data_IF_974920506549
#
_entry.id   IF_974920506549
#
_cell.length_a   1.000
_cell.length_b   1.000
_cell.length_c   1.000
_cell.angle_alpha   90.00
_cell.angle_beta   90.00
_cell.angle_gamma   90.00
#
_symmetry.space_group_name_H-M   'P 1'
#
loop_
_entity.id
_entity.type
_entity.pdbx_description
1 polymer ?
#
# COMPACT_ATOMS: atom_id res chain seq x y z
N UNK A 1 -1.49 -24.11 24.05
CA UNK A 1 -1.15 -22.73 23.98
C UNK A 1 -2.44 -22.20 22.72
N UNK A 2 -2.96 -20.93 22.28
CA UNK A 2 -3.70 -20.26 21.56
C UNK A 2 -2.29 -20.32 20.62
N UNK A 3 -3.04 -20.58 18.89
CA UNK A 3 -1.69 -20.03 17.99
C UNK A 3 -2.06 -18.37 17.81
N UNK A 4 -0.63 -17.26 17.57
CA UNK A 4 -0.96 -16.49 16.95
C UNK A 4 -1.31 -15.60 16.21
N UNK A 5 -2.05 -15.04 16.09
CA UNK A 5 -2.79 -14.68 14.58
C UNK A 5 -2.57 -12.77 14.69
N UNK A 6 -1.48 -12.44 12.99
CA UNK A 6 -0.91 -11.35 13.19
C UNK A 6 -1.92 -10.86 12.00
N UNK A 7 -2.74 -9.69 12.19
CA UNK A 7 -3.25 -8.83 11.43
C UNK A 7 -2.20 -7.48 10.83
N UNK A 8 -1.68 -7.75 9.47
CA UNK A 8 -1.01 -6.62 9.09
C UNK A 8 -1.60 -5.51 8.44
N UNK A 9 -1.93 -4.36 8.83
CA UNK A 9 -3.66 -3.68 8.56
C UNK A 9 -2.63 -2.63 7.91
N UNK A 10 -1.36 -1.85 7.03
CA UNK A 10 -0.99 -0.92 6.34
C UNK A 10 -0.27 -0.02 7.36
N UNK A 11 -0.21 1.07 7.14
CA UNK A 11 -1.18 1.91 5.88
C UNK A 11 -0.86 1.73 4.69
N UNK A 12 -1.38 1.74 3.76
CA UNK A 12 -1.41 2.31 2.47
C UNK A 12 0.11 2.68 2.32
N UNK A 13 0.73 2.57 1.63
CA UNK A 13 2.16 3.29 1.13
C UNK A 13 3.53 3.23 2.33
N UNK A 14 3.21 1.80 2.83
CA UNK A 14 4.55 1.76 3.63
C UNK A 14 4.98 0.48 3.02
N UNK A 15 5.01 0.09 1.91
CA UNK A 15 5.65 -1.16 0.91
C UNK A 15 4.65 -2.06 1.24
N UNK A 16 3.64 -2.12 1.67
CA UNK A 16 2.13 -2.95 1.48
C UNK A 16 2.70 -4.34 0.46
N UNK A 17 2.62 -3.88 -1.00
CA UNK A 17 3.18 -4.39 -2.13
C UNK A 17 4.12 -5.26 -1.61
N UNK A 18 4.72 -4.94 -1.81
CA UNK A 18 6.05 -5.41 -1.88
C UNK A 18 6.37 -6.89 -0.12
N UNK A 19 6.05 -6.19 0.47
CA UNK A 19 5.72 -7.47 1.74
C UNK A 19 4.82 -8.48 1.39
N UNK A 20 3.59 -7.90 0.79
CA UNK A 20 2.54 -8.80 0.19
C UNK A 20 2.95 -9.81 -0.30
N UNK A 21 3.82 -9.64 -1.67
CA UNK A 21 4.58 -10.23 -2.31
C UNK A 21 5.65 -11.12 -2.15
N UNK A 22 6.16 -10.46 -1.15
CA UNK A 22 7.46 -11.75 -0.35
C UNK A 22 7.11 -13.02 0.61
N UNK A 23 5.79 -12.62 1.39
CA UNK A 23 5.29 -13.30 1.76
C UNK A 23 4.62 -14.56 1.23
N UNK A 24 3.84 -14.28 0.04
CA UNK A 24 3.07 -14.91 -0.70
C UNK A 24 4.19 -15.87 -1.66
N UNK A 25 5.14 -15.44 -1.57
CA UNK A 25 6.28 -16.03 -2.84
C UNK A 25 7.11 -16.88 -1.89
N UNK A 26 7.46 -16.83 -0.36
CA UNK A 26 7.72 -17.48 1.15
C UNK A 26 6.44 -18.36 1.25
N UNK A 27 5.46 -18.62 1.09
CA UNK A 27 4.71 -19.66 1.80
C UNK A 27 5.37 -21.01 2.00
N UNK A 28 5.81 -21.34 1.40
CA UNK A 28 7.20 -22.71 1.80
C UNK A 28 8.04 -22.39 2.91
N UNK A 29 8.86 -21.31 2.93
CA UNK A 29 9.59 -21.25 3.72
C UNK A 29 9.00 -20.55 5.29
N UNK A 30 8.03 -19.54 4.73
CA UNK A 30 7.28 -19.41 6.30
C UNK A 30 6.87 -20.57 6.84
N UNK A 31 6.17 -21.32 6.48
CA UNK A 31 5.45 -22.89 6.87
C UNK A 31 6.64 -23.54 7.52
N UNK A 32 7.99 -23.69 6.84
CA UNK A 32 8.88 -24.30 7.58
C UNK A 32 9.60 -23.63 8.88
N UNK A 33 9.29 -22.52 8.61
CA UNK A 33 9.33 -21.43 10.18
C UNK A 33 8.54 -21.17 11.45
N UNK A 34 7.42 -22.08 11.34
CA UNK A 34 6.06 -22.30 11.79
C UNK A 34 5.18 -20.98 11.65
N UNK A 35 5.09 -20.41 10.53
CA UNK A 35 4.52 -19.01 9.84
C UNK A 35 3.34 -19.84 9.23
N UNK A 36 2.00 -19.45 9.26
CA UNK A 36 0.99 -19.75 8.11
C UNK A 36 0.72 -18.63 7.38
N UNK A 37 0.85 -18.21 6.29
CA UNK A 37 0.29 -17.25 5.01
C UNK A 37 -0.70 -18.00 4.56
N UNK A 38 -2.14 -17.84 4.91
CA UNK A 38 -3.40 -18.76 4.23
C UNK A 38 -3.18 -18.29 3.11
N UNK A 39 -4.45 -19.42 2.69
CA UNK A 39 -4.90 -19.51 1.00
C UNK A 39 -4.74 -18.96 -0.53
N UNK A 40 -3.20 -18.91 -0.05
CA UNK A 40 -2.31 -18.95 -1.12
C UNK A 40 -2.96 -17.53 -2.37
N UNK A 41 -2.91 -16.62 -1.38
CA UNK A 41 -3.04 -15.18 -1.89
C UNK A 41 -2.28 -14.23 -1.77
N UNK A 42 -1.71 -13.36 -2.85
CA UNK A 42 -0.89 -12.14 -2.47
C UNK A 42 -1.83 -11.48 -1.32
N UNK A 43 -2.93 -10.78 -1.39
CA UNK A 43 -3.14 -10.37 -0.43
C UNK A 43 -4.96 -10.79 0.08
N UNK A 44 -4.96 -10.36 1.26
CA UNK A 44 -6.50 -11.61 2.14
C UNK A 44 -7.78 -10.47 1.71
N UNK A 45 -7.38 -9.26 0.64
CA UNK A 45 -8.75 -8.48 0.34
C UNK A 45 -9.78 -9.08 0.36
N UNK A 46 -10.70 -10.49 -0.21
CA UNK A 46 -11.72 -10.80 -0.40
C UNK A 46 -12.20 -11.56 1.01
N UNK A 47 -10.65 -11.96 1.78
CA UNK A 47 -11.12 -12.60 3.13
C UNK A 47 -11.54 -11.33 4.05
N UNK A 48 -11.12 -9.92 3.75
CA UNK A 48 -11.21 -8.68 4.83
C UNK A 48 -12.72 -7.96 4.14
N UNK A 49 -12.72 -8.15 2.84
CA UNK A 49 -14.00 -7.48 2.52
C UNK A 49 -15.30 -8.56 3.06
N UNK A 50 -15.16 -9.47 2.85
CA UNK A 50 -16.45 -10.57 3.30
C UNK A 50 -16.40 -10.23 4.62
N UNK A 51 -15.21 -10.13 5.55
CA UNK A 51 -15.69 -9.52 6.97
C UNK A 51 -16.20 -8.42 7.18
N UNK A 52 -15.91 -7.41 6.59
CA UNK A 52 -16.78 -6.01 6.79
C UNK A 52 -17.57 -5.66 6.48
N UNK A 53 -18.05 -6.47 4.98
CA UNK A 53 -19.37 -6.33 4.69
C UNK A 53 -20.74 -7.39 5.32
N UNK A 54 -19.79 -8.62 6.34
CA UNK A 54 -20.88 -9.05 7.06
C UNK A 54 -21.44 -10.47 5.76
N UNK A 55 -20.73 -10.70 5.07
CA UNK A 55 -20.90 -11.70 4.19
C UNK A 55 -20.42 -12.98 4.63
N UNK A 56 -19.26 -13.06 5.79
CA UNK A 56 -19.14 -14.32 6.67
C UNK A 56 -18.97 -13.55 7.86
N UNK A 57 -19.23 -14.59 8.65
CA UNK A 57 -18.77 -14.70 10.45
C UNK A 57 -17.17 -14.52 10.95
N UNK A 58 -16.95 -13.63 11.95
CA UNK A 58 -15.27 -13.96 12.38
C UNK A 58 -15.52 -15.34 12.57
N UNK A 59 -16.41 -16.14 13.73
CA UNK A 59 -16.92 -17.70 13.63
C UNK A 59 -16.36 -18.56 12.89
N UNK A 60 -17.12 -18.72 11.59
CA UNK A 60 -16.81 -18.70 10.12
C UNK A 60 -14.89 -19.26 9.22
N UNK A 61 -14.89 -17.20 10.22
CA UNK A 61 -12.88 -17.34 9.45
C UNK A 61 -12.45 -18.03 10.76
N UNK A 62 -12.68 -18.17 11.79
CA UNK A 62 -11.88 -18.67 12.98
C UNK A 62 -11.79 -20.28 12.58
N UNK A 63 -12.87 -20.71 12.20
CA UNK A 63 -12.82 -22.51 11.49
C UNK A 63 -12.09 -22.35 10.99
N UNK A 64 -12.54 -21.91 9.34
CA UNK A 64 -11.55 -22.03 8.65
C UNK A 64 -9.73 -22.35 8.45
N UNK A 65 -9.78 -21.33 9.65
CA UNK A 65 -7.90 -20.99 9.94
C UNK A 65 -7.82 -21.87 10.69
N UNK A 66 -8.22 -22.49 11.92
CA UNK A 66 -7.85 -23.59 12.56
C UNK A 66 -8.04 -24.69 11.70
N UNK A 67 -8.67 -25.22 11.21
CA UNK A 67 -9.10 -25.96 9.92
C UNK A 67 -7.67 -26.34 9.30
N UNK A 68 -7.17 -25.21 8.50
CA UNK A 68 -6.12 -24.95 8.17
C UNK A 68 -4.85 -25.17 8.59
N UNK A 69 -4.61 -24.73 10.31
CA UNK A 69 -3.65 -25.09 11.11
C UNK A 69 -3.68 -26.57 11.04
N UNK A 70 -4.93 -27.37 11.10
CA UNK A 70 -4.88 -28.77 11.57
C UNK A 70 -4.45 -29.54 10.57
N UNK A 71 -4.52 -29.01 9.33
CA UNK A 71 -3.99 -29.58 8.36
C UNK A 71 -2.42 -30.02 7.88
N UNK A 72 -1.88 -29.13 8.50
CA UNK A 72 -0.38 -29.48 8.68
C UNK A 72 0.31 -30.37 9.74
N UNK A 73 1.04 -31.46 9.39
CA UNK A 73 2.24 -31.61 10.14
C UNK A 73 2.87 -31.81 10.74
N UNK A 74 3.48 -30.52 10.34
CA UNK A 74 4.50 -29.43 11.26
C UNK A 74 3.08 -28.43 11.93
N UNK A 75 3.96 -28.19 13.44
CA UNK A 75 3.28 -27.47 14.36
C UNK A 75 3.26 -25.76 13.58
N UNK A 76 2.18 -25.24 13.60
CA UNK A 76 2.28 -23.80 12.82
C UNK A 76 2.06 -22.92 15.02
N UNK A 77 2.47 -21.92 14.82
CA UNK A 77 2.60 -21.12 16.18
C UNK A 77 1.93 -19.68 15.34
N UNK A 78 2.43 -19.31 14.39
CA UNK A 78 1.89 -18.17 13.88
C UNK A 78 0.85 -18.21 12.55
N UNK A 79 -0.17 -17.49 12.58
CA UNK A 79 -1.04 -16.78 11.36
C UNK A 79 -0.29 -15.62 10.82
N UNK A 80 -0.56 -15.07 9.78
CA UNK A 80 -0.50 -13.59 9.38
C UNK A 80 -1.77 -13.68 8.11
N UNK A 81 -2.23 -12.68 8.38
CA UNK A 81 -3.90 -11.64 7.41
C UNK A 81 -3.27 -10.40 7.33
N UNK A 82 -2.97 -10.33 5.95
CA UNK A 82 -2.56 -8.95 5.32
C UNK A 82 -3.52 -8.25 4.70
N UNK A 83 -4.08 -7.06 4.75
CA UNK A 83 -4.72 -6.01 4.13
C UNK A 83 -4.45 -4.85 4.75
N UNK A 84 -3.86 -3.49 3.87
CA UNK A 84 -4.58 -2.68 4.11
C UNK A 84 -5.33 -1.61 4.31
N UNK A 85 -6.66 -2.41 3.59
CA UNK A 85 -7.58 -1.32 3.85
C UNK A 85 -8.30 -1.94 4.78
N UNK A 86 -7.71 -2.76 6.15
CA UNK A 86 -8.20 -2.80 7.50
C UNK A 86 -8.27 -1.29 7.70
N UNK A 87 -7.03 -0.56 7.92
CA UNK A 87 -7.02 0.83 8.30
C UNK A 87 -7.62 1.80 8.04
N UNK A 88 -8.58 1.59 7.32
CA UNK A 88 -9.18 2.37 6.45
C UNK A 88 -10.82 2.56 7.07
N UNK A 89 -11.01 1.28 7.65
CA UNK A 89 -12.17 0.84 8.44
C UNK A 89 -12.16 1.47 9.60
N UNK A 90 -13.41 2.33 9.84
CA UNK A 90 -13.90 3.27 11.19
C UNK A 90 -13.92 2.54 12.87
N UNK A 91 -14.45 0.97 12.41
CA UNK A 91 -15.13 0.38 13.07
C UNK A 91 -13.89 -0.92 13.23
N UNK A 92 -13.14 -1.38 14.43
CA UNK A 92 -12.44 -2.49 13.88
C UNK A 92 -13.01 -3.60 15.30
N UNK A 93 -13.74 -3.47 15.87
CA UNK A 93 -14.60 -4.13 16.94
C UNK A 93 -14.63 -5.75 16.30
N UNK A 94 -15.08 -6.02 15.47
CA UNK A 94 -15.37 -7.32 14.37
C UNK A 94 -14.06 -7.95 14.48
N UNK A 95 -13.06 -6.97 14.56
CA UNK A 95 -11.72 -8.37 14.07
C UNK A 95 -11.06 -8.42 16.16
N UNK A 96 -11.56 -8.15 16.66
CA UNK A 96 -11.37 -7.91 18.23
C UNK A 96 -12.01 -10.09 18.60
N UNK A 97 -13.13 -9.88 17.77
CA UNK A 97 -13.98 -11.35 18.14
C UNK A 97 -12.56 -12.31 17.85
N UNK A 98 -11.47 -12.50 17.39
CA UNK A 98 -10.68 -13.09 16.74
C UNK A 98 -9.96 -13.71 18.15
N UNK A 99 -9.79 -13.25 19.07
CA UNK A 99 -9.07 -12.95 20.73
C UNK A 99 -9.87 -14.19 20.96
N UNK A 100 -11.14 -14.54 20.46
CA UNK A 100 -11.74 -15.80 21.33
C UNK A 100 -10.38 -17.24 21.01
N UNK A 101 -10.04 -16.79 19.92
CA UNK A 101 -9.34 -18.22 19.26
C UNK A 101 -8.22 -18.03 19.57
N UNK A 102 -7.45 -16.81 19.09
CA UNK A 102 -6.23 -16.63 19.09
C UNK A 102 -5.39 -15.77 19.87
N UNK A 103 -4.18 -15.45 19.71
CA UNK A 103 -3.54 -14.05 20.60
C UNK A 103 -3.03 -13.31 19.34
N UNK A 104 -4.14 -12.44 19.27
CA UNK A 104 -3.91 -11.59 18.37
C UNK A 104 -3.11 -10.56 18.80
N UNK A 105 -2.33 -10.25 17.33
CA UNK A 105 -1.57 -8.88 17.14
C UNK A 105 -2.02 -8.04 16.22
N UNK A 106 -1.98 -6.57 15.85
CA UNK A 106 -1.81 -5.86 14.80
C UNK A 106 -0.54 -5.53 14.68
N UNK A 107 -0.45 -5.27 13.37
CA UNK A 107 0.84 -4.39 12.84
C UNK A 107 0.29 -3.21 12.20
N UNK A 108 0.51 -2.11 12.51
CA UNK A 108 0.89 -0.80 11.52
C UNK A 108 2.08 -0.28 11.91
N UNK A 109 2.05 0.15 10.13
CA UNK A 109 3.28 0.60 10.04
C UNK A 109 2.77 2.48 9.70
N UNK A 110 3.50 3.41 10.17
CA UNK A 110 3.15 4.76 10.28
C UNK A 110 4.62 5.73 9.43
N UNK A 111 4.07 6.21 9.18
CA UNK A 111 5.15 7.01 7.94
C UNK A 111 4.55 8.39 7.45
N UNK A 112 5.76 9.71 7.79
CA UNK A 112 5.44 10.79 8.34
C UNK A 112 4.50 11.43 7.23
N UNK A 113 3.89 12.02 7.55
CA UNK A 113 2.42 12.46 7.30
C UNK A 113 2.10 13.29 5.79
N UNK A 114 3.27 14.38 5.66
CA UNK A 114 3.52 14.44 4.38
C UNK A 114 4.22 13.57 3.19
N UNK A 115 4.99 13.07 3.91
CA UNK A 115 5.38 12.03 2.81
C UNK A 115 3.82 11.22 2.13
N UNK A 116 3.47 10.56 3.30
CA UNK A 116 2.24 9.64 3.43
C UNK A 116 1.26 10.10 2.09
N UNK A 117 0.88 11.55 2.30
CA UNK A 117 -0.10 12.41 1.78
C UNK A 117 -0.10 12.47 0.47
N UNK A 118 1.36 12.61 -0.18
CA UNK A 118 1.99 13.16 -1.21
C UNK A 118 1.82 11.58 -1.96
N UNK A 119 2.35 10.66 -0.84
CA UNK A 119 2.58 9.08 -2.05
C UNK A 119 0.88 8.87 -2.53
N UNK A 120 0.41 9.31 -1.26
CA UNK A 120 -1.57 8.77 -1.50
C UNK A 120 -2.22 9.36 -2.56
N UNK A 121 -1.60 10.84 -2.79
CA UNK A 121 -2.24 11.67 -4.29
C UNK A 121 -1.70 10.90 -5.26
N UNK A 122 -0.50 10.65 -4.98
CA UNK A 122 -0.21 9.90 -6.61
C UNK A 122 -0.09 8.25 -7.01
N UNK A 123 -1.22 7.51 -5.28
CA UNK A 123 -0.99 6.13 -5.67
C UNK A 123 -3.39 6.40 -6.76
N UNK A 124 -3.44 7.47 -5.84
CA UNK A 124 -5.07 8.01 -6.11
C UNK A 124 -5.06 8.15 -7.75
N UNK A 125 -4.31 8.93 -8.49
CA UNK A 125 -3.76 8.88 -10.04
C UNK A 125 -3.54 8.22 -10.50
N UNK A 126 -2.82 7.45 -9.99
CA UNK A 126 -1.97 6.22 -10.75
C UNK A 126 -2.90 5.25 -10.96
N UNK A 127 -4.03 4.72 -9.99
CA UNK A 127 -5.56 3.61 -10.51
C UNK A 127 -6.36 4.01 -10.46
N UNK A 128 -6.38 5.02 -10.05
CA UNK A 128 -8.15 5.83 -10.72
C UNK A 128 -9.03 4.96 -9.75
N UNK A 129 -8.99 4.21 -8.45
CA UNK A 129 -9.90 3.92 -7.81
C UNK A 129 -10.85 4.48 -6.88
N UNK A 130 -10.81 5.22 -6.84
CA UNK A 130 -11.68 6.77 -6.50
C UNK A 130 -12.02 7.90 -7.37
N UNK A 131 -12.32 7.76 -7.72
CA UNK A 131 -12.69 9.52 -8.66
C UNK A 131 -13.01 10.51 -8.14
N UNK A 132 -13.21 10.22 -6.64
CA UNK A 132 -13.23 11.52 -5.69
C UNK A 132 -12.06 12.00 -5.50
N UNK A 133 -10.94 11.19 -5.81
CA UNK A 133 -9.27 11.49 -5.55
C UNK A 133 -9.03 11.59 -7.06
N UNK A 134 -9.12 10.88 -7.62
CA UNK A 134 -8.11 10.42 -9.01
C UNK A 134 -7.93 11.43 -9.47
N UNK A 135 -8.92 12.88 -10.11
CA UNK A 135 -8.52 13.57 -11.07
C UNK A 135 -8.59 15.36 -10.31
N UNK A 136 -8.13 14.94 -8.85
CA UNK A 136 -8.60 16.58 -8.39
C UNK A 136 -7.05 17.33 -7.31
N UNK A 137 -6.74 18.49 -7.91
CA UNK A 137 -5.46 18.88 -7.68
C UNK A 137 -4.73 18.59 -6.61
N UNK A 138 -3.49 18.27 -6.43
CA UNK A 138 -3.08 18.18 -4.68
C UNK A 138 -3.18 19.32 -3.41
N UNK A 139 -3.80 20.38 -3.98
CA UNK A 139 -4.15 21.61 -3.05
C UNK A 139 -5.69 20.75 -2.45
N UNK A 140 -6.40 20.85 -3.71
CA UNK A 140 -7.69 19.80 -3.51
C UNK A 140 -7.87 18.51 -2.83
N UNK A 141 -6.62 17.76 -2.95
CA UNK A 141 -6.79 16.59 -2.48
C UNK A 141 -5.90 17.11 -0.95
N UNK A 142 -5.05 17.89 -0.44
CA UNK A 142 -5.11 18.18 0.68
C UNK A 142 -5.68 18.75 1.97
N UNK A 143 -6.60 19.25 0.94
CA UNK A 143 -8.23 20.14 1.94
C UNK A 143 -8.95 18.94 1.92
N UNK A 144 -9.05 17.57 1.78
CA UNK A 144 -9.31 16.36 1.67
C UNK A 144 -8.81 15.62 3.03
N UNK A 145 -7.49 16.04 3.44
CA UNK A 145 -6.55 15.09 4.22
C UNK A 145 -7.69 14.91 5.76
N UNK A 146 -8.61 15.46 5.97
CA UNK A 146 -9.30 14.90 7.25
C UNK A 146 -10.63 13.47 6.80
N UNK A 147 -10.50 13.00 5.75
CA UNK A 147 -11.00 11.81 5.41
C UNK A 147 -10.25 10.89 5.56
N UNK A 148 -9.09 10.87 5.77
CA UNK A 148 -7.98 9.47 6.15
C UNK A 148 -7.84 9.89 7.60
N UNK A 149 -8.83 9.03 8.43
CA UNK A 149 -8.42 9.41 9.83
C UNK A 149 -7.82 8.45 10.50
N UNK A 150 -7.20 7.32 9.74
CA UNK A 150 -5.97 6.69 10.18
C UNK A 150 -4.47 7.37 10.02
N UNK A 151 -4.28 8.68 9.65
CA UNK A 151 -3.34 9.43 9.55
C UNK A 151 -2.75 10.31 11.04
N UNK A 152 -4.10 10.16 11.60
CA UNK A 152 -4.04 11.51 13.27
C UNK A 152 -3.44 9.60 14.13
N UNK A 153 -2.29 9.37 14.25
CA UNK A 153 -1.72 8.37 14.36
C UNK A 153 -1.99 8.38 16.25
N UNK A 154 -2.33 9.21 17.21
CA UNK A 154 -2.28 8.89 18.54
C UNK A 154 -3.94 8.46 18.50
N UNK A 155 -4.98 9.23 17.69
CA UNK A 155 -6.24 8.68 18.09
C UNK A 155 -6.24 7.58 17.29
N UNK A 156 -5.94 7.13 16.28
CA UNK A 156 -6.06 5.98 15.57
C UNK A 156 -5.20 4.48 16.42
N UNK A 157 -4.18 4.92 16.95
CA UNK A 157 -3.81 3.88 17.79
C UNK A 157 -4.63 3.42 19.08
N UNK A 158 -4.56 4.66 19.56
CA UNK A 158 -5.67 4.25 20.60
C UNK A 158 -7.40 3.70 20.40
N UNK A 159 -7.11 3.51 19.00
CA UNK A 159 -8.59 2.68 18.88
C UNK A 159 -8.15 1.16 18.54
N UNK A 160 -7.50 1.46 18.00
CA UNK A 160 -6.36 0.01 17.99
C UNK A 160 -6.15 -0.95 19.37
N UNK A 161 -5.67 -0.10 20.70
CA UNK A 161 -5.43 -0.37 21.68
C UNK A 161 -6.57 -0.66 22.53
N UNK A 162 -8.04 0.18 22.10
CA UNK A 162 -9.62 -0.22 22.71
C UNK A 162 -9.55 -1.46 22.37
N UNK A 163 -9.29 -2.25 21.24
CA UNK A 163 -9.72 -3.30 20.39
C UNK A 163 -8.99 -4.39 20.70
N UNK A 164 -7.87 -4.58 20.93
CA UNK A 164 -6.83 -5.05 20.85
C UNK A 164 -5.80 -5.13 22.23
N UNK A 165 -5.80 -4.62 22.83
CA UNK A 165 -4.89 -4.07 24.25
C UNK A 165 -3.40 -3.16 24.10
N UNK A 166 -3.03 -2.60 24.19
CA UNK A 166 -1.79 -1.93 23.65
C UNK A 166 -0.68 -2.84 23.68
N UNK A 167 -0.41 -3.86 24.77
CA UNK A 167 0.65 -4.99 24.29
C UNK A 167 0.46 -5.91 23.09
N UNK A 168 -0.50 -5.81 22.55
CA UNK A 168 -0.64 -6.42 20.98
C UNK A 168 -0.94 -5.37 19.99
N UNK A 169 -0.52 -4.40 19.76
CA UNK A 169 -0.31 -3.53 18.96
C UNK A 169 1.43 -3.48 19.04
N UNK A 170 1.76 -3.76 17.43
CA UNK A 170 2.97 -3.54 17.10
C UNK A 170 3.24 -1.99 15.80
N UNK A 171 3.72 -1.37 16.70
CA UNK A 171 4.07 -0.27 15.14
C UNK A 171 5.68 -0.26 14.78
N UNK A 172 5.25 0.17 13.50
CA UNK A 172 6.58 0.03 12.41
C UNK A 172 7.08 1.34 11.63
N UNK A 173 8.20 1.78 11.87
CA UNK A 173 8.06 3.62 11.72
C UNK A 173 8.85 3.16 10.54
N UNK A 174 7.95 3.79 9.11
CA UNK A 174 8.59 3.49 7.63
C UNK A 174 9.10 5.07 7.30
N UNK A 175 10.41 5.21 8.10
CA UNK A 175 11.43 5.93 7.60
C UNK A 175 12.90 5.19 7.72
N UNK A 176 13.31 5.87 6.34
CA UNK A 176 14.84 5.06 5.99
C UNK A 176 15.84 5.05 7.16
N UNK A 177 16.01 5.38 7.77
CA UNK A 177 16.81 5.61 9.34
C UNK A 177 16.54 4.83 10.46
N UNK A 178 14.95 4.53 10.25
CA UNK A 178 14.73 3.73 11.58
C UNK A 178 14.32 1.99 10.50
N UNK A 179 14.80 2.09 9.21
CA UNK A 179 14.49 0.59 8.78
C UNK A 179 15.60 0.73 7.67
N UNK A 180 16.66 0.56 8.34
CA UNK A 180 18.02 0.55 7.70
C UNK A 180 17.99 -0.85 6.76
N UNK A 181 17.52 -1.97 6.96
CA UNK A 181 17.56 -3.48 6.10
C UNK A 181 16.65 -3.53 5.51
N UNK A 182 15.66 -1.86 5.46
CA UNK A 182 14.64 -2.31 4.70
C UNK A 182 12.97 -2.61 5.18
N UNK A 183 11.82 -1.78 4.57
CA UNK A 183 10.75 -2.39 5.25
C UNK A 183 9.87 -3.93 5.25
N UNK A 184 10.98 -4.61 4.58
CA UNK A 184 10.27 -6.15 4.70
C UNK A 184 10.97 -6.59 6.19
N UNK A 185 12.31 -6.54 5.94
CA UNK A 185 13.22 -6.73 7.05
C UNK A 185 12.32 -6.01 8.73
N UNK A 186 11.92 -5.29 8.50
CA UNK A 186 11.34 -4.01 9.39
C UNK A 186 10.24 -4.73 9.75
N UNK A 187 9.56 -5.01 9.17
CA UNK A 187 8.05 -5.83 9.11
C UNK A 187 8.76 -7.66 10.03
N UNK A 188 9.82 -8.46 9.44
CA UNK A 188 10.16 -9.77 9.81
C UNK A 188 10.21 -9.55 11.52
N UNK A 189 11.10 -8.57 12.06
CA UNK A 189 12.01 -8.36 12.91
C UNK A 189 10.53 -7.99 14.47
N UNK A 190 9.77 -7.23 13.34
CA UNK A 190 8.30 -6.67 14.31
C UNK A 190 7.57 -8.15 14.80
N UNK A 191 7.47 -9.05 14.12
CA UNK A 191 6.72 -10.16 14.12
C UNK A 191 7.65 -11.39 14.87
N UNK A 192 9.23 -11.62 15.05
CA UNK A 192 10.02 -12.61 15.19
C UNK A 192 9.75 -13.54 14.16
N UNK A 193 9.96 -12.90 12.75
CA UNK A 193 10.49 -13.97 11.84
C UNK A 193 12.19 -13.48 11.54
N UNK A 194 12.47 -14.72 11.71
CA UNK A 194 13.71 -14.46 11.13
C UNK A 194 13.81 -15.38 9.73
N UNK A 195 14.16 -14.56 8.43
CA UNK A 195 14.04 -15.26 7.27
C UNK A 195 15.70 -16.30 7.33
N UNK A 196 15.55 -17.20 6.62
CA UNK A 196 16.79 -18.26 5.97
C UNK A 196 17.21 -17.79 4.63
N UNK A 197 18.22 -18.66 4.38
CA UNK A 197 18.53 -18.62 2.80
C UNK A 197 17.50 -19.01 1.95
N UNK A 198 16.64 -19.84 2.54
CA UNK A 198 15.36 -20.26 2.10
C UNK A 198 14.35 -19.41 1.24
N UNK A 199 14.43 -17.89 1.91
CA UNK A 199 13.55 -17.04 1.62
C UNK A 199 14.15 -16.35 0.13
N UNK A 200 13.28 -15.82 -0.96
CA UNK A 200 13.61 -15.57 -1.92
C UNK A 200 13.33 -13.89 -1.23
N UNK A 201 14.66 -13.04 -2.33
CA UNK A 201 15.12 -11.70 -2.08
C UNK A 201 14.04 -10.91 -3.31
N UNK A 202 12.43 -10.82 -3.15
CA UNK A 202 11.90 -9.91 -3.79
C UNK A 202 11.76 -9.00 -4.20
N UNK A 203 12.81 -7.87 -4.43
CA UNK A 203 12.55 -6.59 -4.56
C UNK A 203 11.84 -5.78 -5.55
N UNK A 204 10.55 -6.09 -5.89
CA UNK A 204 9.45 -4.96 -6.39
C UNK A 204 10.16 -3.85 -6.58
N UNK A 205 10.56 -3.41 -7.23
CA UNK A 205 10.55 -1.94 -7.66
C UNK A 205 9.32 -1.41 -8.55
N UNK A 206 8.39 -1.03 -7.59
CA UNK A 206 7.36 -0.03 -8.93
C UNK A 206 7.62 1.69 -8.51
N UNK A 207 8.52 2.09 -10.29
CA UNK A 207 8.57 3.25 -9.68
C UNK A 207 7.23 4.06 -10.04
N UNK A 208 8.06 5.41 -9.05
CA UNK A 208 6.91 6.15 -8.84
C UNK A 208 7.01 7.12 -10.59
N UNK A 209 5.94 7.56 -11.12
CA UNK A 209 5.82 8.65 -12.49
C UNK A 209 6.54 9.28 -11.90
N UNK A 210 6.96 10.47 -12.98
CA UNK A 210 7.32 11.54 -12.82
C UNK A 210 6.32 12.63 -12.50
N UNK A 211 6.63 13.76 -11.97
CA UNK A 211 5.30 15.22 -11.57
C UNK A 211 4.21 14.76 -12.58
N UNK A 212 5.74 15.61 -14.19
CA UNK A 212 4.17 15.76 -15.25
C UNK A 212 3.52 14.48 -15.60
N UNK A 213 4.19 13.30 -15.76
CA UNK A 213 3.30 12.29 -16.23
C UNK A 213 2.40 11.43 -15.12
N UNK A 214 2.46 12.41 -13.82
CA UNK A 214 1.16 12.04 -13.37
C UNK A 214 0.10 12.99 -12.66
N UNK A 215 0.60 14.59 -13.52
CA UNK A 215 -0.36 15.07 -13.83
C UNK A 215 -1.02 14.80 -15.06
N UNK A 216 0.00 14.23 -16.02
CA UNK A 216 -1.06 13.69 -17.35
C UNK A 216 -1.98 12.93 -17.31
N UNK A 217 -1.57 11.83 -16.38
CA UNK A 217 -2.46 10.33 -15.95
C UNK A 217 -3.76 11.29 -15.25
N UNK A 218 -3.94 12.10 -13.77
CA UNK A 218 -4.87 13.02 -13.63
C UNK A 218 -5.88 13.31 -14.50
N UNK A 219 -5.33 13.60 -15.79
CA UNK A 219 -6.48 14.24 -16.62
C UNK A 219 -7.04 12.86 -17.67
N UNK A 220 -7.20 11.68 -17.73
CA UNK A 220 -7.02 10.75 -18.31
C UNK A 220 -8.08 9.64 -17.80
N UNK A 221 -9.48 9.57 -18.34
CA UNK A 221 -10.30 8.60 -17.84
C UNK A 221 -10.23 7.32 -17.18
N UNK A 222 -9.47 6.78 -16.43
CA UNK A 222 -8.77 5.27 -16.07
C UNK A 222 -9.86 4.15 -15.44
N UNK A 223 -10.03 4.99 -14.85
CA UNK A 223 -11.75 4.65 -14.03
C UNK A 223 -12.71 4.18 -14.36
N UNK A 224 -12.66 4.91 -15.87
CA UNK A 224 -14.08 4.32 -16.71
C UNK A 224 -13.69 3.22 -17.70
N UNK A 225 -11.98 3.10 -18.01
CA UNK A 225 -12.05 2.10 -18.71
C UNK A 225 -11.82 0.75 -18.06
N UNK A 226 -12.32 -0.51 -18.26
CA UNK A 226 -12.11 -1.81 -18.30
C UNK A 226 -10.53 -1.79 -17.91
N UNK A 227 -10.28 -2.83 -16.36
CA UNK A 227 -9.16 -3.16 -15.45
C UNK A 227 -7.78 -3.61 -16.99
N UNK A 228 -8.26 -4.83 -17.64
CA UNK A 228 -7.15 -4.69 -18.59
C UNK A 228 -6.41 -3.89 -19.76
N UNK A 229 -7.96 -2.77 -19.74
CA UNK A 229 -7.38 -2.04 -20.86
C UNK A 229 -6.59 -0.72 -20.03
N UNK A 230 -6.89 -0.66 -18.80
CA UNK A 230 -6.27 0.15 -17.80
C UNK A 230 -4.64 -0.02 -17.64
N UNK A 231 -4.49 -1.60 -17.43
CA UNK A 231 -3.55 -1.83 -17.04
C UNK A 231 -2.55 -1.62 -18.56
N UNK A 232 -2.98 -1.85 -19.96
CA UNK A 232 -2.17 -0.83 -21.01
C UNK A 232 -1.81 0.13 -20.72
N UNK A 233 -2.07 0.82 -20.69
CA UNK A 233 -2.60 2.74 -20.48
C UNK A 233 -1.14 3.06 -19.54
N UNK A 234 -1.69 2.02 -18.20
CA UNK A 234 -0.46 2.40 -17.35
C UNK A 234 0.88 1.72 -17.88
N UNK A 235 0.63 0.85 -18.59
CA UNK A 235 2.28 0.32 -18.56
C UNK A 235 2.79 0.55 -20.15
N UNK A 236 1.81 1.85 -21.02
CA UNK A 236 1.87 2.67 -21.93
C UNK A 236 3.00 3.68 -21.50
N UNK A 237 2.12 4.54 -20.12
CA UNK A 237 2.65 5.80 -19.81
C UNK A 237 4.14 5.59 -18.61
N UNK A 238 4.09 4.04 -18.33
CA UNK A 238 5.29 4.12 -17.54
C UNK A 238 6.40 3.91 -18.84
N UNK A 239 6.41 3.28 -19.65
CA UNK A 239 7.36 3.66 -20.79
C UNK A 239 8.00 5.01 -21.29
N UNK A 240 6.81 5.59 -21.27
CA UNK A 240 6.89 6.78 -21.81
C UNK A 240 7.98 7.81 -20.97
N UNK A 241 7.51 7.59 -19.69
CA UNK A 241 8.01 8.31 -18.42
C UNK A 241 9.30 8.19 -18.78
N UNK A 242 9.53 6.40 -18.34
CA UNK A 242 11.19 5.94 -18.48
C UNK A 242 11.97 6.84 -19.58
N UNK A 243 10.89 6.89 -20.99
CA UNK A 243 12.28 7.56 -21.62
C UNK A 243 12.90 8.64 -21.54
N UNK A 244 10.85 9.99 -21.34
CA UNK A 244 11.66 10.98 -21.11
C UNK A 244 12.78 11.44 -19.82
N UNK A 245 12.51 10.68 -19.14
CA UNK A 245 13.26 10.68 -17.03
C UNK A 245 15.01 10.10 -17.93
N UNK A 246 15.15 9.21 -18.79
CA UNK A 246 16.67 8.84 -18.96
C UNK A 246 16.83 9.16 -18.91
N UNK A 247 18.00 8.96 -17.64
CA UNK A 247 19.49 9.83 -17.17
C UNK A 247 18.57 11.34 -16.28
N UNK A 248 17.97 11.48 -15.99
CA UNK A 248 17.59 12.34 -15.44
C UNK A 248 16.51 12.20 -13.76
N UNK A 249 17.50 12.69 -12.47
CA UNK A 249 17.12 12.11 -11.28
C UNK A 249 15.93 13.24 -10.92
N UNK A 250 14.63 13.54 -11.11
CA UNK A 250 13.53 14.20 -10.57
C UNK A 250 13.67 13.60 -9.25
N UNK A 251 12.97 14.97 -8.26
CA UNK A 251 12.37 14.69 -7.38
C UNK A 251 11.03 14.48 -6.84
N UNK A 252 10.80 13.16 -6.08
CA UNK A 252 9.63 13.04 -5.56
C UNK A 252 8.78 13.54 -4.79
N UNK A 253 9.42 14.61 -4.06
CA UNK A 253 8.60 16.06 -3.08
C UNK A 253 8.10 16.63 -3.89
N UNK A 254 6.59 16.67 -3.39
CA UNK A 254 5.68 17.55 -4.35
C UNK A 254 5.38 18.66 -3.43
N UNK A 255 5.03 18.76 -2.20
CA UNK A 255 4.70 19.90 -1.05
C UNK A 255 6.00 20.53 -1.00
N UNK A 256 5.92 22.06 -1.21
CA UNK A 256 7.10 22.78 -1.00
C UNK A 256 7.16 22.90 0.74
N UNK A 257 8.47 23.44 0.99
CA UNK A 257 8.67 23.71 2.43
C UNK A 257 7.95 23.90 3.22
N UNK A 258 7.29 25.23 3.41
CA UNK A 258 6.49 25.68 4.26
C UNK A 258 5.31 25.24 4.53
N UNK A 259 4.40 24.35 3.31
CA UNK A 259 3.29 23.78 3.21
C UNK A 259 3.51 22.40 4.01
N UNK A 260 4.58 21.78 4.14
CA UNK A 260 5.24 20.95 4.91
C UNK A 260 5.07 20.70 5.88
N UNK A 261 5.92 22.02 6.45
CA UNK A 261 5.53 22.58 7.79
C UNK A 261 4.35 22.67 8.49
N UNK A 262 3.52 23.20 7.79
CA UNK A 262 1.83 23.93 8.24
C UNK A 262 1.39 22.31 8.28
N UNK A 263 1.24 21.38 7.68
CA UNK A 263 0.81 20.08 7.86
C UNK A 263 1.31 19.11 9.15
N UNK A 264 2.85 19.39 9.17
CA UNK A 264 3.16 18.37 9.86
C UNK A 264 2.48 18.75 11.56
N UNK A 265 2.88 20.39 11.54
CA UNK A 265 2.67 21.08 12.58
C UNK A 265 0.78 20.16 13.23
N UNK A 266 0.21 19.91 12.12
CA UNK A 266 -0.95 19.72 12.72
C UNK A 266 -1.34 18.39 13.32
N UNK A 267 -0.27 17.63 13.32
CA UNK A 267 0.16 16.23 13.74
C UNK A 267 1.25 16.14 14.93
N UNK A 268 1.65 16.99 14.93
CA UNK A 268 2.85 17.07 16.08
C UNK A 268 2.67 16.49 17.60
N UNK A 269 1.59 17.48 17.97
CA UNK A 269 1.19 16.73 19.42
C UNK A 269 0.60 15.07 19.50
N UNK A 270 0.13 14.77 18.43
CA UNK A 270 -0.76 13.02 18.21
C UNK A 270 1.15 12.24 18.27
N UNK A 271 2.09 12.96 17.46
CA UNK A 271 3.10 12.13 17.19
C UNK A 271 4.00 12.18 18.26
N UNK A 272 3.98 13.13 18.84
CA UNK A 272 5.22 13.20 20.11
C UNK A 272 4.21 12.43 21.49
N UNK A 273 2.70 12.38 21.79
CA UNK A 273 2.35 11.43 22.46
C UNK A 273 2.60 9.91 22.28
N UNK A 274 2.12 9.55 20.93
CA UNK A 274 2.82 8.18 20.47
C UNK A 274 4.28 7.87 20.80
N UNK A 275 5.01 8.88 20.41
CA UNK A 275 6.55 8.57 20.24
C UNK A 275 7.04 8.52 21.66
N UNK A 276 6.40 9.08 22.68
CA UNK A 276 7.06 9.33 24.56
C UNK A 276 5.92 7.63 24.65
N UNK A 277 5.08 7.07 24.12
CA UNK A 277 4.27 6.05 24.70
C UNK A 277 4.62 4.97 24.31
N UNK A 278 5.65 4.58 22.83
CA UNK A 278 5.45 3.68 22.20
C UNK A 278 6.82 3.54 22.28
N UNK A 279 7.87 4.44 22.25
CA UNK A 279 9.47 4.61 21.85
C UNK A 279 10.34 5.51 22.47
N UNK A 280 9.92 5.62 24.08
CA UNK A 280 10.55 6.45 24.97
C UNK A 280 11.37 7.14 24.47
N UNK A 281 10.59 8.38 23.68
CA UNK A 281 11.18 9.75 22.95
C UNK A 281 10.34 10.72 22.45
N UNK A 282 10.75 11.59 22.22
CA UNK A 282 9.96 13.17 21.65
C UNK A 282 9.53 12.79 20.55
N UNK A 283 10.43 12.76 19.28
CA UNK A 283 10.01 12.32 18.27
C UNK A 283 9.75 10.95 17.60
N UNK A 284 8.97 11.20 16.56
CA UNK A 284 8.09 9.98 16.61
C UNK A 284 9.11 9.36 14.82
N UNK A 285 9.34 10.63 14.32
CA UNK A 285 10.40 10.88 12.72
C UNK A 285 11.81 11.40 13.14
N UNK A 286 12.58 11.05 12.83
CA UNK A 286 13.70 11.58 13.19
C UNK A 286 14.36 12.21 11.79
N UNK A 287 14.26 11.66 10.57
CA UNK A 287 15.18 12.37 9.67
C UNK A 287 14.33 14.15 9.63
N UNK A 288 15.65 14.35 9.15
CA UNK A 288 15.17 16.09 8.91
C UNK A 288 13.96 15.96 7.78
N UNK A 289 13.20 17.38 7.87
CA UNK A 289 12.56 18.29 6.87
C UNK A 289 13.73 18.18 5.90
N UNK A 290 13.21 18.47 4.77
CA UNK A 290 13.66 18.80 3.49
C UNK A 290 14.18 20.40 3.25
N UNK A 291 14.76 21.30 3.09
CA UNK A 291 14.83 22.38 3.39
C UNK A 291 14.35 22.97 2.37
N UNK A 292 14.61 24.41 2.43
CA UNK A 292 13.73 25.59 1.83
C UNK A 292 13.94 24.98 0.16
N UNK A 293 15.22 25.13 -0.10
CA UNK A 293 15.94 24.91 -1.73
C UNK A 293 15.75 23.28 -2.03
N UNK A 294 14.83 22.64 -1.18
CA UNK A 294 14.82 20.98 -1.80
C UNK A 294 14.34 21.24 -2.86
N UNK A 295 14.78 20.68 -3.90
CA UNK A 295 13.67 20.60 -5.53
C UNK A 295 12.37 19.67 -5.26
N UNK A 296 11.88 20.23 -5.59
CA UNK A 296 10.22 19.37 -5.90
C UNK A 296 9.84 19.27 -7.52
N UNK A 297 9.04 18.15 -7.14
CA UNK A 297 9.02 17.06 -8.66
C UNK A 297 7.73 18.30 -9.11
N UNK A 298 8.22 18.61 -10.63
CA UNK A 298 7.22 19.31 -11.52
C UNK A 298 6.03 19.16 -12.16
N UNK A 299 5.09 19.22 -11.70
CA UNK A 299 3.50 19.28 -11.88
C UNK A 299 2.93 19.62 -13.49
N UNK A 300 3.88 20.57 -13.81
CA UNK A 300 3.52 21.57 -14.86
C UNK A 300 3.08 20.64 -16.25
N UNK A 301 2.39 20.42 -16.70
CA UNK A 301 2.50 20.05 -18.58
C UNK A 301 2.35 21.15 -19.42
N UNK A 302 3.14 20.88 -20.92
CA UNK A 302 3.10 22.06 -21.78
C UNK A 302 2.24 22.40 -21.65
N UNK A 303 2.43 23.77 -21.70
CA UNK A 303 1.30 24.37 -22.18
C UNK A 303 1.09 25.32 -23.77
N UNK A 304 1.75 24.81 -24.60
CA UNK A 304 1.79 24.82 -25.76
C UNK A 304 0.97 23.31 -26.41
N UNK A 305 0.02 23.32 -26.96
CA UNK A 305 -1.20 22.39 -27.70
C UNK A 305 0.02 21.44 -28.66
N UNK A 306 1.05 21.63 -29.43
CA UNK A 306 1.81 20.99 -30.50
C UNK A 306 2.80 20.18 -29.39
N UNK A 307 3.61 20.92 -28.76
CA UNK A 307 4.70 20.32 -27.63
C UNK A 307 4.03 19.02 -26.46
N UNK A 308 2.53 19.26 -25.93
CA UNK A 308 1.55 18.17 -25.15
C UNK A 308 1.07 16.85 -26.13
N UNK A 309 0.86 17.50 -27.02
CA UNK A 309 0.54 16.47 -28.14
C UNK A 309 1.98 15.43 -28.78
N UNK A 310 2.60 15.78 -28.82
CA UNK A 310 4.14 15.69 -28.72
C UNK A 310 4.71 14.77 -27.85
N UNK A 311 4.70 15.08 -26.80
CA UNK A 311 5.74 14.36 -25.38
C UNK A 311 4.34 13.47 -24.59
N UNK A 312 3.37 13.54 -24.68
CA UNK A 312 2.13 12.51 -23.80
C UNK A 312 1.77 12.00 -24.87
N UNK A 313 0.48 12.47 -25.91
CA UNK A 313 -0.46 12.27 -26.46
C UNK A 313 -0.15 11.04 -27.43
N UNK A 314 0.80 11.89 -28.64
CA UNK A 314 1.21 11.18 -29.54
C UNK A 314 1.97 9.56 -29.43
N UNK A 315 2.74 9.81 -28.26
CA UNK A 315 3.58 8.50 -27.59
C UNK A 315 2.26 7.28 -27.20
N UNK A 316 1.44 7.84 -26.27
CA UNK A 316 0.79 6.95 -25.66
C UNK A 316 -0.39 6.53 -27.12
N UNK A 317 -0.65 7.45 -27.99
CA UNK A 317 -1.62 5.96 -29.30
C UNK A 317 -0.20 5.40 -29.55
N UNK A 318 0.60 5.93 -29.66
CA UNK A 318 1.53 4.84 -30.52
C UNK A 318 1.41 3.96 -29.71
N UNK A 319 1.91 3.62 -28.66
CA UNK A 319 1.80 2.62 -27.72
C UNK A 319 0.83 1.71 -27.64
N UNK A 320 -0.53 2.03 -27.25
CA UNK A 320 -1.68 1.63 -28.20
C UNK A 320 -1.83 0.97 -29.27
N UNK A 321 -1.68 1.51 -30.36
CA UNK A 321 -1.29 1.03 -31.74
C UNK A 321 -0.74 -0.16 -31.68
N UNK A 322 0.68 -0.25 -31.26
CA UNK A 322 1.56 -1.32 -30.94
C UNK A 322 1.28 -2.49 -30.16
N UNK A 323 0.40 -2.48 -28.86
CA UNK A 323 -0.30 -3.27 -28.12
C UNK A 323 -1.68 -4.34 -29.23
N UNK A 324 -1.98 -3.23 -29.60
CA UNK A 324 -3.51 -3.67 -30.77
C UNK A 324 -2.89 -5.25 -31.86
N UNK A 325 -1.72 -4.25 -32.31
CA UNK A 325 -1.17 -5.14 -33.64
C UNK A 325 -0.31 -6.23 -33.21
N UNK A 326 -0.04 -6.43 -31.86
CA UNK A 326 0.86 -7.60 -31.36
C UNK A 326 -0.25 -8.42 -31.39
N UNK A 327 -1.62 -8.10 -30.23
CA UNK A 327 -2.75 -8.76 -30.00
C UNK A 327 -3.12 -9.75 -31.23
N UNK A 328 -2.93 -8.66 -33.06
CA UNK A 328 -3.46 -9.60 -33.99
C UNK A 328 -2.82 -10.31 -34.57
N UNK A 329 -1.19 -10.22 -34.15
CA UNK A 329 -0.48 -11.37 -34.96
C UNK A 329 -0.68 -12.54 -34.27
N UNK A 330 -0.96 -13.91 -35.23
CA UNK A 330 -0.66 -14.92 -35.00
C UNK A 330 0.18 -15.60 -33.64
N UNK A 331 0.11 -15.75 -32.85
CA UNK A 331 0.75 -16.37 -31.56
C UNK A 331 1.84 -17.12 -32.36
N UNK A 332 3.56 -16.71 -32.16
CA UNK A 332 4.15 -17.85 -32.21
C UNK A 332 4.11 -18.62 -30.93
N UNK A 333 4.33 -20.28 -30.90
CA UNK A 333 4.40 -20.79 -30.13
C UNK A 333 5.62 -20.30 -29.21
N UNK A 334 5.62 -20.03 -27.97
CA UNK A 334 6.57 -20.01 -26.90
C UNK A 334 6.25 -20.60 -25.56
N UNK A 335 6.36 -21.42 -24.54
CA UNK A 335 6.25 -22.41 -23.65
C UNK A 335 5.80 -21.18 -22.88
N UNK A 336 4.71 -21.87 -21.71
CA UNK A 336 4.17 -20.61 -20.94
C UNK A 336 5.10 -20.24 -19.52
N UNK A 337 5.31 -19.12 -19.44
CA UNK A 337 5.92 -18.85 -17.59
C UNK A 337 4.64 -18.65 -17.10
N UNK A 338 4.90 -19.85 -15.96
CA UNK A 338 3.38 -19.66 -15.46
C UNK A 338 3.09 -18.42 -14.09
N UNK A 339 3.52 -17.21 -15.09
CA UNK A 339 3.41 -16.08 -13.45
C UNK A 339 2.40 -15.05 -14.82
N UNK A 340 0.82 -15.19 -14.66
CA UNK A 340 0.15 -14.10 -14.82
C UNK A 340 -1.16 -13.62 -14.25
N UNK A 341 -1.22 -14.96 -13.46
CA UNK A 341 -2.97 -15.40 -12.74
C UNK A 341 -2.87 -14.85 -11.20
N UNK A 342 -3.87 -14.00 -10.93
CA UNK A 342 -4.16 -13.72 -9.23
C UNK A 342 -3.70 -12.09 -9.16
N UNK A 343 -4.30 -11.52 -9.79
CA UNK A 343 -4.95 -9.91 -9.44
C UNK A 343 -6.47 -9.65 -9.59
N UNK A 344 -7.47 -10.80 -8.89
CA UNK A 344 -8.71 -10.58 -9.34
C UNK A 344 -9.03 -9.42 -8.26
N UNK A 345 -9.93 -8.19 -8.75
CA UNK A 345 -11.14 -7.82 -8.49
C UNK A 345 -11.14 -6.96 -6.93
N UNK A 346 -10.53 -6.20 -6.73
CA UNK A 346 -10.57 -4.79 -5.84
C UNK A 346 -12.47 -4.58 -6.08
N UNK A 347 -13.31 -5.11 -5.12
CA UNK A 347 -14.79 -4.23 -5.56
C UNK A 347 -14.90 -3.25 -5.89
N UNK A 348 -15.22 -2.15 -6.35
CA UNK A 348 -15.56 -0.98 -6.59
C UNK A 348 -16.30 -0.63 -5.02
N UNK A 349 -15.40 0.30 -4.41
CA UNK A 349 -15.86 0.71 -3.29
C UNK A 349 -17.21 1.35 -3.12
N UNK A 350 -18.10 0.79 -3.41
CA UNK A 350 -19.98 2.21 -2.66
C UNK A 350 -19.15 3.17 -2.15
N UNK A 351 -19.20 4.07 -3.02
CA UNK A 351 -19.41 5.15 -2.22
C UNK A 351 -20.62 5.28 -1.46
N UNK A 352 -20.73 5.68 -0.10
CA UNK A 352 -21.22 5.36 0.90
C UNK A 352 -22.09 7.05 0.34
N UNK A 353 -23.31 6.76 -0.18
CA UNK A 353 -23.91 8.10 -0.75
C UNK A 353 -24.26 8.11 1.05
N UNK A 354 -24.47 9.75 1.74
CA UNK A 354 -24.85 9.88 2.78
C UNK A 354 -23.59 10.21 3.98
N UNK A 355 -22.58 11.19 3.44
CA UNK A 355 -21.99 12.16 4.24
C UNK A 355 -22.71 13.53 4.01
#
# INVERSE_FOLDING_TARGET
MKQRLIFHIGAHRTATTALQQYLFQNIQPLRRNGFLYPFKVRRHTQLIHNLFSKNRTPDQIITRLQERVAAHKRPLHTIIISDEDICMQRNLKILGKFRNAFDVNVVFSLRRQDLWLESWYLQNIKWQWNPKLAHITLDRFMARREDFHWIHYDRYVRHLEDVFGRENVILNVFEKQQMPEGPIRMFCDSIGLTPTDAFSDTRTINPSFSGKMSEFLRHLPLDEAPNAYRRVLTKACARIDQEQNKGVKGSSLLLPHDDRHKILASYEAGNRALAQRYFDRDDLFLEALPGPDAPIADMQLPQDPAQLMQDFVAPLLSEIIAHEKSRKAPAKKQPASADEEAEETVPQMVAEKDL
#
